data_IF_353880012246
#
_entry.id   IF_353880012246
#
_cell.length_a   1.000
_cell.length_b   1.000
_cell.length_c   1.000
_cell.angle_alpha   90.00
_cell.angle_beta   90.00
_cell.angle_gamma   90.00
#
_symmetry.space_group_name_H-M   'P 1'
#
loop_
_entity.id
_entity.type
_entity.pdbx_description
1 polymer ?
#
# COMPACT_ATOMS: atom_id res chain seq x y z
N UNK A 1 -26.51 -13.83 6.85
CA UNK A 1 -25.13 -12.87 7.20
C UNK A 1 -25.21 -12.14 5.66
N UNK A 2 -24.50 -11.01 5.47
CA UNK A 2 -23.82 -10.40 4.48
C UNK A 2 -22.63 -10.65 4.42
N UNK A 3 -22.03 -11.92 3.50
CA UNK A 3 -20.73 -11.59 3.35
C UNK A 3 -20.09 -10.88 2.13
N UNK A 4 -19.82 -9.53 3.28
CA UNK A 4 -18.77 -8.50 3.23
C UNK A 4 -17.45 -8.79 1.89
N UNK A 5 -18.37 -8.61 0.63
CA UNK A 5 -17.51 -8.78 -0.40
C UNK A 5 -16.06 -8.21 -0.36
N UNK A 6 -15.27 -8.90 -0.09
CA UNK A 6 -13.92 -8.30 0.41
C UNK A 6 -13.51 -7.56 -1.33
N UNK A 7 -12.60 -6.30 -1.20
CA UNK A 7 -12.31 -5.50 -2.13
C UNK A 7 -11.44 -6.47 -2.88
N UNK A 8 -12.13 -6.63 -4.59
CA UNK A 8 -10.70 -6.87 -5.33
C UNK A 8 -8.97 -6.96 -5.22
N UNK A 9 -8.46 -7.82 -5.00
CA UNK A 9 -7.63 -8.20 -4.56
C UNK A 9 -6.52 -6.79 -6.26
N UNK A 10 -6.67 -6.53 -7.18
CA UNK A 10 -6.56 -5.29 -8.17
C UNK A 10 -6.83 -4.40 -7.88
N UNK A 11 -7.49 -4.06 -6.87
CA UNK A 11 -8.00 -2.72 -6.01
C UNK A 11 -7.31 -3.00 -4.85
N UNK A 12 -6.11 -3.21 -4.45
CA UNK A 12 -5.25 -3.28 -3.33
C UNK A 12 -3.72 -3.41 -3.41
N UNK A 13 -2.94 -2.53 -2.91
CA UNK A 13 -1.46 -2.65 -2.84
C UNK A 13 -1.10 -3.02 -1.60
N UNK A 14 -0.05 -3.46 -1.41
CA UNK A 14 1.00 -4.25 -0.28
C UNK A 14 2.11 -2.79 0.20
N UNK A 15 2.57 -2.25 0.82
CA UNK A 15 3.30 -1.63 0.98
C UNK A 15 4.21 -1.94 2.06
N UNK A 16 5.54 -2.47 1.91
CA UNK A 16 5.91 -2.57 2.32
C UNK A 16 7.37 -1.86 3.06
N UNK A 17 8.49 -2.37 4.26
CA UNK A 17 9.37 -1.40 4.57
C UNK A 17 8.65 0.20 5.45
N UNK A 18 6.95 0.55 5.37
CA UNK A 18 6.77 1.43 5.58
C UNK A 18 7.19 1.55 7.29
N UNK A 19 7.73 2.65 7.79
CA UNK A 19 8.02 2.48 9.19
C UNK A 19 6.69 2.22 10.15
N UNK A 20 6.62 1.85 11.83
CA UNK A 20 5.63 1.70 12.69
C UNK A 20 5.62 2.84 13.20
N UNK A 21 4.35 3.20 14.05
CA UNK A 21 4.82 3.66 15.05
C UNK A 21 4.72 3.43 16.10
N UNK A 22 5.23 3.71 17.55
CA UNK A 22 5.79 3.65 18.39
C UNK A 22 4.32 3.73 19.47
N UNK A 23 3.07 4.20 18.68
CA UNK A 23 2.21 5.09 19.34
C UNK A 23 1.42 3.79 20.57
N UNK A 24 1.02 4.15 21.60
CA UNK A 24 0.39 3.13 22.18
C UNK A 24 -1.13 3.05 22.26
N UNK A 25 -1.78 3.55 21.50
CA UNK A 25 -3.19 3.98 20.83
C UNK A 25 -3.62 3.69 19.54
N UNK A 26 -4.47 2.66 18.81
CA UNK A 26 -5.09 2.47 17.60
C UNK A 26 -5.44 3.78 16.94
N UNK A 27 -5.65 4.60 17.53
CA UNK A 27 -5.83 6.30 16.67
C UNK A 27 -4.46 6.40 16.04
N UNK A 28 -3.72 6.83 16.99
CA UNK A 28 -2.25 7.55 16.59
C UNK A 28 -1.82 6.69 15.58
N UNK A 29 -1.77 4.80 16.01
CA UNK A 29 -1.10 4.40 14.79
C UNK A 29 -1.41 4.52 13.54
N UNK A 30 -2.47 4.50 13.26
CA UNK A 30 -3.54 4.45 12.08
C UNK A 30 -2.99 6.12 11.40
N UNK A 31 -3.26 6.89 12.42
CA UNK A 31 -2.74 8.42 11.67
C UNK A 31 -1.93 8.67 11.28
N UNK A 32 -0.98 7.97 11.79
CA UNK A 32 0.68 8.08 11.44
C UNK A 32 0.89 7.38 9.93
N UNK A 33 0.41 5.82 9.96
CA UNK A 33 0.38 5.33 8.60
C UNK A 33 -0.29 6.05 7.67
N UNK A 34 -1.28 6.99 7.70
CA UNK A 34 -1.95 7.54 6.69
C UNK A 34 -1.04 8.86 6.50
N UNK A 35 -0.57 9.07 7.16
CA UNK A 35 0.28 9.74 7.08
C UNK A 35 1.80 10.25 5.99
N UNK A 36 2.37 8.82 6.64
CA UNK A 36 3.62 8.25 5.67
C UNK A 36 2.91 7.80 4.60
N UNK A 37 1.92 7.20 4.34
CA UNK A 37 1.42 7.16 2.64
C UNK A 37 1.04 8.51 1.96
N UNK A 38 0.40 9.78 2.48
CA UNK A 38 0.18 10.68 2.07
C UNK A 38 1.59 11.36 1.81
N UNK A 39 2.67 10.80 2.72
CA UNK A 39 3.88 11.56 1.98
C UNK A 39 4.04 10.78 1.14
N UNK A 40 4.06 9.69 0.99
CA UNK A 40 4.57 8.91 -0.14
C UNK A 40 3.77 9.38 -1.51
N UNK A 41 2.32 9.37 -1.38
CA UNK A 41 1.76 9.75 -2.55
C UNK A 41 1.72 10.95 -2.90
N UNK A 42 2.18 12.27 -2.01
CA UNK A 42 3.25 13.38 -2.91
C UNK A 42 4.14 13.38 -3.87
N UNK A 43 5.38 12.56 -3.38
CA UNK A 43 6.70 11.99 -4.00
C UNK A 43 5.94 11.28 -5.17
N UNK A 44 5.32 10.32 -5.41
CA UNK A 44 5.09 9.76 -6.57
C UNK A 44 4.51 10.97 -7.40
N UNK A 45 3.59 11.91 -7.01
CA UNK A 45 2.74 12.75 -7.84
C UNK A 45 2.99 13.64 -8.46
N UNK A 46 5.00 13.92 -8.40
CA UNK A 46 5.70 15.28 -8.49
C UNK A 46 4.81 16.42 -8.48
N UNK A 47 4.92 17.78 -7.53
CA UNK A 47 4.40 18.67 -7.27
C UNK A 47 4.18 19.72 -8.48
N UNK A 48 4.07 18.75 -9.51
CA UNK A 48 3.44 20.09 -11.05
C UNK A 48 2.53 19.43 -12.09
N UNK A 49 1.96 18.34 -12.06
CA UNK A 49 0.68 18.04 -12.73
C UNK A 49 -0.48 18.79 -11.85
N UNK A 50 -1.13 19.57 -12.47
CA UNK A 50 -2.53 20.40 -12.33
C UNK A 50 -3.55 19.53 -11.17
N UNK A 51 -3.36 17.96 -11.15
CA UNK A 51 -4.55 17.80 -10.47
C UNK A 51 -3.87 16.03 -10.04
N UNK A 52 -2.88 15.48 -9.26
CA UNK A 52 -2.38 14.49 -9.21
C UNK A 52 -2.54 13.34 -7.73
N UNK A 53 -2.60 14.14 -6.68
CA UNK A 53 -2.90 14.11 -5.24
C UNK A 53 -4.24 14.15 -4.43
N UNK A 54 -5.37 14.80 -5.35
CA UNK A 54 -6.47 14.63 -5.38
C UNK A 54 -7.61 13.37 -5.45
N UNK A 55 -6.86 12.55 -6.30
CA UNK A 55 -7.56 11.75 -7.52
C UNK A 55 -7.26 10.38 -6.54
N UNK A 56 -6.43 10.10 -6.18
CA UNK A 56 -6.18 8.59 -5.54
C UNK A 56 -6.84 8.54 -4.00
N UNK A 57 -7.89 8.14 -4.15
CA UNK A 57 -9.07 7.70 -2.74
C UNK A 57 -8.77 6.42 -2.19
N UNK A 58 -8.15 6.44 -0.95
CA UNK A 58 -7.50 5.24 0.26
C UNK A 58 -9.26 4.94 0.45
N UNK A 59 -9.53 4.03 0.46
CA UNK A 59 -10.83 3.13 0.83
C UNK A 59 -10.27 2.87 2.37
N UNK A 60 -9.12 2.08 2.71
CA UNK A 60 -8.91 1.44 3.81
C UNK A 60 -7.40 1.35 3.73
N UNK A 61 -6.80 1.52 5.16
CA UNK A 61 -5.35 0.98 5.47
C UNK A 61 -5.35 0.20 6.61
N UNK A 62 -4.70 -0.85 6.80
CA UNK A 62 -4.48 -1.41 7.53
C UNK A 62 -2.80 -2.36 7.53
N UNK A 63 -2.51 -2.75 8.84
CA UNK A 63 -0.90 -3.25 8.53
C UNK A 63 -1.81 -4.85 8.74
N UNK A 64 -0.64 -5.89 8.33
CA UNK A 64 -0.87 -7.34 8.00
C UNK A 64 -0.46 -8.22 9.08
N UNK A 65 -0.79 -9.23 9.53
CA UNK A 65 -0.41 -10.25 10.49
C UNK A 65 -0.27 -9.17 11.93
N UNK A 66 0.53 -10.53 13.52
CA UNK A 66 0.47 -10.15 14.60
C UNK A 66 2.06 -9.45 14.34
N UNK A 67 2.34 -8.02 15.75
CA UNK A 67 3.43 -8.00 15.57
C UNK A 67 4.79 -8.79 15.75
N UNK A 68 5.72 -8.34 14.65
CA UNK A 68 7.23 -8.94 14.59
C UNK A 68 8.13 -8.91 16.08
N UNK A 69 8.62 -9.86 16.27
CA UNK A 69 9.87 -9.50 17.13
C UNK A 69 11.07 -9.19 16.56
N UNK A 70 11.12 -9.38 15.43
CA UNK A 70 12.42 -8.92 14.77
C UNK A 70 12.83 -6.95 14.82
N UNK A 71 11.35 -6.96 15.25
CA UNK A 71 11.51 -5.02 15.31
C UNK A 71 11.20 -4.60 13.26
N UNK A 72 11.12 -5.86 12.76
CA UNK A 72 10.62 -5.58 11.12
C UNK A 72 9.21 -5.11 11.33
N UNK A 73 9.09 -4.13 10.21
CA UNK A 73 8.05 -3.61 9.96
C UNK A 73 6.65 -4.08 9.69
N UNK A 74 5.49 -4.29 9.72
CA UNK A 74 4.21 -5.55 8.82
C UNK A 74 4.39 -4.82 8.03
N UNK A 75 4.02 -5.59 6.84
CA UNK A 75 3.11 -4.80 5.53
C UNK A 75 1.78 -3.93 5.74
N UNK A 76 1.66 -2.94 5.02
CA UNK A 76 0.91 -2.44 5.38
C UNK A 76 -0.19 -2.33 4.34
N UNK A 77 -1.29 -3.52 4.14
CA UNK A 77 -2.52 -3.16 3.12
C UNK A 77 -3.25 -1.53 2.77
N UNK A 78 -2.83 -1.40 1.56
CA UNK A 78 -3.99 -0.27 1.17
C UNK A 78 -4.99 -0.89 -0.12
N UNK A 79 -6.36 -0.15 0.67
CA UNK A 79 -7.67 -0.87 -0.66
C UNK A 79 -8.01 0.92 -1.22
N UNK A 80 -7.47 0.65 -2.45
CA UNK A 80 -7.66 1.70 -3.02
C UNK A 80 -9.65 1.86 -3.96
N UNK A 81 -10.07 3.00 -4.96
CA UNK A 81 -11.23 2.89 -5.10
C UNK A 81 -11.94 2.16 -6.27
N UNK A 82 -9.97 2.11 -7.27
CA UNK A 82 -10.68 1.32 -8.51
C UNK A 82 -8.57 1.05 -8.97
N UNK A 83 -8.85 -0.19 -9.82
CA UNK A 83 -7.26 -0.37 -10.09
C UNK A 83 -6.93 0.17 -10.96
N UNK A 84 -7.20 0.91 -11.73
CA UNK A 84 -6.59 2.05 -12.50
C UNK A 84 -5.69 3.34 -11.46
N UNK A 85 -6.09 3.18 -10.79
CA UNK A 85 -5.08 3.92 -9.63
C UNK A 85 -4.16 3.20 -8.59
N UNK A 86 -4.39 1.93 -8.37
CA UNK A 86 -3.37 0.51 -7.81
C UNK A 86 -2.09 0.84 -9.50
N UNK A 87 -2.44 0.94 -10.78
CA UNK A 87 -1.52 0.97 -11.83
C UNK A 87 -1.03 1.87 -11.89
N UNK A 88 -1.88 3.03 -11.84
CA UNK A 88 -1.00 4.80 -11.65
C UNK A 88 0.14 4.61 -10.85
N UNK A 89 0.00 3.95 -9.51
CA UNK A 89 0.85 4.65 -8.72
C UNK A 89 1.92 2.98 -8.62
N UNK A 90 1.74 1.80 -9.18
CA UNK A 90 3.13 1.01 -9.54
C UNK A 90 4.17 1.57 -10.51
N UNK A 91 3.31 2.58 -11.88
CA UNK A 91 3.77 3.16 -12.84
C UNK A 91 5.28 3.99 -12.24
N UNK A 92 4.73 4.66 -11.01
CA UNK A 92 5.79 5.39 -10.52
C UNK A 92 6.13 5.66 -9.20
N UNK A 93 6.23 4.13 -9.32
CA UNK A 93 7.00 3.59 -7.71
C UNK A 93 8.56 3.98 -8.32
N UNK A 94 9.23 3.61 -8.95
CA UNK A 94 10.49 4.43 -9.66
C UNK A 94 10.85 5.70 -9.24
N UNK A 95 9.73 6.54 -8.98
CA UNK A 95 9.98 7.86 -8.16
C UNK A 95 10.91 7.53 -6.79
N UNK A 96 9.98 6.63 -5.74
CA UNK A 96 10.76 6.15 -4.60
C UNK A 96 11.86 5.84 -4.34
N UNK A 97 13.06 5.97 -5.87
CA UNK A 97 14.37 5.17 -5.58
C UNK A 97 15.07 5.76 -4.43
N UNK A 98 15.54 4.63 -3.79
CA UNK A 98 16.74 5.03 -2.74
C UNK A 98 16.14 5.29 -1.81
N UNK A 99 14.70 5.11 -0.95
CA UNK A 99 14.24 5.04 -0.08
C UNK A 99 13.74 3.14 0.18
N UNK A 100 13.48 3.14 1.61
CA UNK A 100 13.97 1.48 1.40
C UNK A 100 12.09 1.14 1.38
N UNK A 101 11.03 1.93 1.44
CA UNK A 101 10.03 2.01 1.21
C UNK A 101 9.05 1.23 0.03
N UNK A 102 8.52 -0.06 -0.49
CA UNK A 102 8.29 -0.53 -1.77
C UNK A 102 6.85 -0.40 -1.64
N UNK A 103 6.29 -0.38 -3.04
CA UNK A 103 4.48 -0.33 -3.27
C UNK A 103 4.49 -2.03 -4.07
N UNK A 104 3.81 -2.69 -3.63
CA UNK A 104 3.87 -3.81 -4.45
C UNK A 104 1.97 -4.26 -4.47
N UNK A 105 1.97 -4.88 -5.88
CA UNK A 105 0.65 -5.63 -6.60
C UNK A 105 0.30 -6.41 -5.07
N UNK A 106 -0.97 -6.48 -5.01
CA UNK A 106 -1.59 -7.50 -4.17
C UNK A 106 -1.91 -8.51 -5.38
N UNK A 107 -1.33 -9.51 -5.32
CA UNK A 107 -1.57 -10.70 -6.54
C UNK A 107 -2.79 -11.77 -5.96
N UNK A 108 -3.59 -12.24 -6.46
CA UNK A 108 -4.43 -13.42 -6.38
C UNK A 108 -3.41 -14.79 -5.99
N UNK A 109 -4.00 -16.00 -5.60
CA UNK A 109 -3.01 -17.12 -5.47
C UNK A 109 -2.50 -17.60 -7.30
N UNK A 110 -3.45 -17.21 -8.02
CA UNK A 110 -3.59 -17.76 -9.42
C UNK A 110 -2.20 -16.90 -9.80
N UNK A 111 -2.38 -15.60 -9.48
CA UNK A 111 -1.00 -14.55 -10.18
C UNK A 111 -0.20 -15.02 -9.42
N UNK A 112 -0.10 -15.40 -8.17
CA UNK A 112 1.42 -15.28 -7.28
C UNK A 112 1.86 -17.51 -8.23
N UNK A 113 0.95 -17.90 -8.16
CA UNK A 113 1.26 -19.33 -8.88
C UNK A 113 2.22 -19.05 -10.54
N UNK A 114 1.02 -18.25 -10.88
CA UNK A 114 2.11 -17.71 -12.51
C UNK A 114 3.50 -17.13 -12.30
N UNK A 115 3.62 -16.26 -11.51
CA UNK A 115 4.84 -15.69 -11.14
C UNK A 115 5.79 -15.93 -10.53
N UNK A 116 5.41 -17.35 -9.66
CA UNK A 116 6.32 -18.62 -9.09
C UNK A 116 7.10 -19.23 -10.63
N UNK A 117 6.07 -19.37 -11.47
CA UNK A 117 6.73 -20.45 -12.46
C UNK A 117 7.58 -19.08 -12.95
N UNK A 118 7.43 -18.20 -13.25
CA UNK A 118 7.86 -17.41 -14.19
C UNK A 118 9.53 -17.10 -13.96
N UNK A 119 9.59 -17.44 -12.35
CA UNK A 119 10.71 -16.72 -11.72
C UNK A 119 11.70 -18.29 -11.90
N UNK A 120 11.06 -19.37 -11.89
CA UNK A 120 12.10 -20.60 -12.30
C UNK A 120 12.59 -20.77 -13.62
#
# INVERSE_FOLDING_TARGET
MQQSKLPPKSQCLTVVNLPEAEATTARARLDHDKQLLRSHMVTLSDGDEVEPAASIRVKAAFRLGKHRQDNSPRPLKVVLRAESEVKAILQRTHKLKGTPVRFLRDLDPDQRSKLKTALE
#
